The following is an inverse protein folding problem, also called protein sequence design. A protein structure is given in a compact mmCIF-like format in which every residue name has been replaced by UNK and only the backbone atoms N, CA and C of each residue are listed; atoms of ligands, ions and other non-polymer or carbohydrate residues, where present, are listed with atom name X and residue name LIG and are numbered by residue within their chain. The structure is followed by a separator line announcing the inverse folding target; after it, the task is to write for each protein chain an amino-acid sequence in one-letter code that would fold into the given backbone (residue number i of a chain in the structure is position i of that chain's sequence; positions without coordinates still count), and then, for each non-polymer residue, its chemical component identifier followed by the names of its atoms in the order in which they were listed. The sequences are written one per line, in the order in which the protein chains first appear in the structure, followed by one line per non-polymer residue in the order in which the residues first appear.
data_IF_364156018714
#
_entry.id   IF_364156018714
#
_cell.length_a   1.000
_cell.length_b   1.000
_cell.length_c   1.000
_cell.angle_alpha   90.00
_cell.angle_beta   90.00
_cell.angle_gamma   90.00
#
_symmetry.space_group_name_H-M   'P 1'
#
loop_
_entity.id
_entity.type
_entity.pdbx_description
1 polymer ?
#
# COMPACT_ATOMS: atom_id res chain seq x y z
N UNK A 1 -15.39 57.56 26.45
CA UNK A 1 -15.44 58.70 27.40
C UNK A 1 -16.90 58.81 28.33
N UNK A 2 -16.56 58.16 29.68
CA UNK A 2 -17.46 58.63 30.70
C UNK A 2 -18.98 58.44 30.75
N UNK A 3 -19.88 57.72 31.16
CA UNK A 3 -20.37 57.73 32.18
C UNK A 3 -22.10 58.32 32.44
N UNK A 4 -22.57 57.77 32.94
CA UNK A 4 -23.62 58.17 34.28
C UNK A 4 -24.27 56.98 34.76
N UNK A 5 -24.16 56.20 36.42
CA UNK A 5 -24.85 56.25 37.24
C UNK A 5 -25.84 56.74 37.29
N UNK A 6 -26.99 56.39 37.50
CA UNK A 6 -27.60 56.15 39.17
C UNK A 6 -29.03 55.49 39.35
N UNK A 7 -28.97 54.66 39.83
CA UNK A 7 -30.10 53.57 40.56
C UNK A 7 -31.14 54.61 41.15
N UNK A 8 -32.69 54.07 41.37
CA UNK A 8 -33.48 54.64 42.17
C UNK A 8 -34.59 53.48 42.43
N UNK A 9 -34.26 52.97 43.15
CA UNK A 9 -35.23 52.05 44.44
C UNK A 9 -36.67 51.81 44.12
N UNK A 10 -36.70 50.44 44.40
CA UNK A 10 -37.80 49.94 45.52
C UNK A 10 -39.46 50.22 45.01
N UNK A 11 -40.10 48.88 44.66
CA UNK A 11 -41.22 48.39 45.13
C UNK A 11 -41.66 46.81 45.13
N UNK A 12 -41.37 46.13 46.16
CA UNK A 12 -42.47 45.51 46.93
C UNK A 12 -43.05 44.28 45.96
N UNK A 13 -43.25 43.21 46.66
CA UNK A 13 -43.10 41.60 47.12
C UNK A 13 -44.92 41.21 46.03
N UNK A 14 -44.98 40.63 45.36
CA UNK A 14 -46.00 40.01 45.31
C UNK A 14 -45.76 38.20 45.29
N UNK A 15 -46.11 36.90 46.13
CA UNK A 15 -45.83 35.81 46.25
C UNK A 15 -47.41 35.21 45.32
N UNK A 16 -47.32 34.74 44.62
CA UNK A 16 -48.01 33.17 44.31
C UNK A 16 -47.07 31.98 44.24
N UNK A 17 -47.79 31.35 44.59
CA UNK A 17 -47.45 29.95 45.35
C UNK A 17 -47.97 28.87 44.73
N UNK A 18 -47.10 27.60 44.46
CA UNK A 18 -47.30 26.58 43.86
C UNK A 18 -48.06 26.21 42.80
N UNK A 19 -47.47 25.09 41.72
CA UNK A 19 -47.93 23.51 41.63
C UNK A 19 -46.44 22.76 41.04
N UNK A 20 -45.92 21.95 41.98
CA UNK A 20 -44.99 20.84 41.48
C UNK A 20 -45.70 19.97 40.94
N UNK A 21 -45.09 19.53 39.49
CA UNK A 21 -45.63 18.92 38.73
C UNK A 21 -44.65 18.31 38.71
N UNK A 22 -43.95 17.17 39.98
CA UNK A 22 -42.91 15.88 39.72
C UNK A 22 -43.21 14.92 38.53
N UNK A 23 -42.46 15.90 37.05
CA UNK A 23 -42.84 14.10 35.90
C UNK A 23 -41.33 13.26 36.38
N UNK A 24 -41.71 12.16 37.15
CA UNK A 24 -40.58 11.25 37.32
C UNK A 24 -40.24 11.09 35.44
N UNK A 25 -39.49 11.23 35.09
CA UNK A 25 -38.58 10.66 34.00
C UNK A 25 -37.72 9.60 34.24
N UNK A 26 -38.15 8.55 34.25
CA UNK A 26 -37.57 7.40 34.02
C UNK A 26 -37.25 7.08 33.32
N UNK A 27 -35.63 7.08 32.75
CA UNK A 27 -34.57 7.27 31.93
C UNK A 27 -34.77 5.69 31.91
N UNK A 28 -35.57 5.11 30.81
CA UNK A 28 -34.85 4.04 30.13
C UNK A 28 -33.73 3.81 29.68
N UNK A 29 -32.77 3.52 30.35
CA UNK A 29 -31.45 3.21 29.99
C UNK A 29 -31.77 1.64 28.87
N UNK A 30 -31.88 1.93 27.59
CA UNK A 30 -31.56 0.98 26.17
C UNK A 30 -30.25 0.61 26.36
N UNK A 31 -29.54 0.03 26.86
CA UNK A 31 -28.56 -0.85 26.42
C UNK A 31 -28.26 -1.56 25.25
N UNK A 32 -28.44 -1.19 24.28
CA UNK A 32 -28.40 -2.07 23.25
C UNK A 32 -26.39 -2.39 22.92
N UNK A 33 -26.64 -3.81 23.23
CA UNK A 33 -26.07 -4.24 23.35
C UNK A 33 -25.77 -4.67 21.69
N UNK A 34 -24.73 -3.69 21.38
CA UNK A 34 -23.66 -3.47 19.99
C UNK A 34 -23.33 -5.08 19.69
N UNK A 35 -24.01 -6.29 19.38
CA UNK A 35 -23.07 -7.40 18.46
C UNK A 35 -22.06 -6.73 17.65
N UNK A 36 -21.16 -6.21 18.26
CA UNK A 36 -19.53 -6.29 17.37
C UNK A 36 -19.82 -7.64 16.30
N UNK A 37 -20.25 -7.34 15.12
CA UNK A 37 -20.29 -8.42 14.04
C UNK A 37 -18.52 -8.60 14.12
N UNK A 38 -17.89 -9.99 14.39
CA UNK A 38 -16.66 -10.23 14.40
C UNK A 38 -16.72 -10.15 12.82
N UNK A 39 -15.66 -9.27 11.98
CA UNK A 39 -15.26 -9.19 10.64
C UNK A 39 -14.71 -10.51 10.22
N UNK A 40 -15.38 -11.35 9.73
CA UNK A 40 -15.22 -12.49 9.56
C UNK A 40 -13.47 -12.50 9.30
N UNK A 41 -12.98 -13.06 10.01
CA UNK A 41 -10.98 -12.86 9.50
C UNK A 41 -10.93 -12.95 8.14
N UNK A 42 -10.77 -11.63 7.48
CA UNK A 42 -9.86 -11.51 5.80
C UNK A 42 -9.13 -13.06 5.95
N UNK A 43 -9.56 -13.64 5.13
CA UNK A 43 -8.59 -15.04 4.71
C UNK A 43 -7.66 -14.75 4.73
N UNK A 44 -6.80 -15.10 5.49
CA UNK A 44 -5.09 -15.03 5.43
C UNK A 44 -4.78 -15.32 4.48
N UNK A 45 -4.09 -14.77 3.59
CA UNK A 45 -3.57 -15.85 2.62
C UNK A 45 -1.95 -15.90 3.06
N UNK A 46 -1.43 -17.36 2.93
CA UNK A 46 -0.18 -17.70 3.35
C UNK A 46 0.96 -16.78 2.72
N UNK A 47 0.83 -16.68 1.43
CA UNK A 47 1.60 -15.59 0.39
C UNK A 47 0.76 -15.18 -0.22
N UNK A 48 1.57 -13.81 -0.21
CA UNK A 48 1.03 -12.80 -1.54
C UNK A 48 2.17 -12.74 -2.34
N UNK A 49 2.25 -13.08 -3.89
CA UNK A 49 2.84 -12.48 -5.04
C UNK A 49 2.25 -11.32 -5.93
N UNK A 50 3.06 -10.56 -6.34
CA UNK A 50 3.29 -9.27 -6.51
C UNK A 50 4.12 -9.62 -8.25
N UNK A 51 3.25 -9.75 -9.24
CA UNK A 51 4.59 -9.69 -10.63
C UNK A 51 3.97 -8.74 -11.43
N UNK A 52 5.18 -8.08 -11.84
CA UNK A 52 4.84 -6.59 -12.40
C UNK A 52 5.17 -7.22 -14.14
N UNK A 53 4.47 -6.48 -14.84
CA UNK A 53 4.83 -6.35 -16.21
C UNK A 53 5.10 -4.80 -17.12
N UNK A 54 5.00 -4.32 -17.33
CA UNK A 54 5.64 -3.12 -17.87
C UNK A 54 4.46 -2.51 -19.21
N UNK A 55 5.01 -0.97 -19.15
CA UNK A 55 4.40 -0.57 -20.62
C UNK A 55 3.27 -0.60 -21.48
N UNK A 56 2.21 -1.44 -20.88
CA UNK A 56 1.13 -1.18 -21.94
C UNK A 56 0.07 -1.41 -20.95
N UNK A 57 -0.88 -0.39 -21.76
CA UNK A 57 -2.68 -0.17 -21.18
C UNK A 57 -3.57 -1.11 -21.61
N UNK A 58 -4.57 -1.09 -21.04
CA UNK A 58 -5.28 -2.30 -20.57
C UNK A 58 -5.63 -2.61 -21.81
N UNK A 59 -6.41 -1.88 -23.10
CA UNK A 59 -6.91 -2.13 -24.70
C UNK A 59 -5.77 -2.87 -25.18
N UNK A 60 -4.21 -2.23 -24.92
CA UNK A 60 -3.42 -3.60 -25.45
C UNK A 60 -2.79 -4.62 -25.09
N UNK A 61 -3.61 -4.95 -24.21
CA UNK A 61 -3.49 -6.22 -22.75
C UNK A 61 -5.00 -7.37 -23.25
N UNK A 62 -5.68 -6.54 -23.13
CA UNK A 62 -7.20 -7.43 -23.24
C UNK A 62 -7.61 -7.54 -24.46
N UNK A 63 -7.94 -8.35 -25.10
CA UNK A 63 -8.37 -8.83 -26.09
C UNK A 63 -7.40 -9.56 -27.16
N UNK A 64 -5.84 -8.99 -26.82
CA UNK A 64 -4.74 -9.20 -27.42
C UNK A 64 -4.48 -10.73 -27.79
N UNK A 65 -4.42 -11.00 -28.84
CA UNK A 65 -3.76 -12.25 -29.14
C UNK A 65 -2.21 -12.86 -28.82
N UNK A 66 -1.56 -11.50 -28.58
CA UNK A 66 -0.08 -11.26 -28.29
C UNK A 66 0.42 -11.76 -26.80
N UNK A 67 -0.90 -11.27 -25.82
CA UNK A 67 -0.75 -11.87 -24.54
C UNK A 67 -1.73 -12.94 -24.25
N UNK A 68 -1.64 -13.97 -25.12
CA UNK A 68 -2.73 -14.85 -24.45
C UNK A 68 -2.74 -15.90 -22.72
N UNK A 69 -1.98 -15.57 -22.34
CA UNK A 69 -1.56 -16.04 -20.79
C UNK A 69 -2.70 -15.01 -19.57
N UNK A 70 -2.24 -13.62 -19.91
CA UNK A 70 -3.04 -12.79 -19.29
C UNK A 70 -3.86 -12.32 -19.85
N UNK A 71 -4.53 -12.82 -20.79
CA UNK A 71 -5.91 -13.00 -21.16
C UNK A 71 -6.64 -13.80 -20.36
N UNK A 72 -5.79 -15.69 -20.72
CA UNK A 72 -6.41 -16.59 -19.68
C UNK A 72 -6.33 -16.23 -18.34
N UNK A 73 -5.44 -15.11 -17.47
CA UNK A 73 -5.80 -14.91 -15.99
C UNK A 73 -6.67 -14.23 -15.73
N UNK A 74 -7.20 -13.10 -16.72
CA UNK A 74 -7.94 -12.29 -16.75
C UNK A 74 -9.37 -12.92 -16.45
N UNK A 75 -9.67 -13.84 -17.59
CA UNK A 75 -10.95 -14.88 -17.81
C UNK A 75 -11.51 -15.63 -16.09
N UNK A 76 -10.41 -16.27 -15.78
CA UNK A 76 -10.40 -16.88 -14.40
C UNK A 76 -10.70 -16.29 -13.23
N UNK A 77 -10.19 -14.96 -13.21
CA UNK A 77 -9.51 -14.16 -11.69
C UNK A 77 -10.19 -13.10 -11.73
N UNK A 78 -10.02 -12.20 -10.66
CA UNK A 78 -10.28 -11.06 -10.86
C UNK A 78 -9.52 -9.75 -11.74
N UNK A 79 -10.37 -8.85 -12.53
CA UNK A 79 -9.95 -7.80 -13.09
C UNK A 79 -9.92 -7.13 -13.04
N UNK A 80 -9.10 -5.71 -12.43
CA UNK A 80 -8.98 -4.41 -12.32
C UNK A 80 -9.51 -3.59 -13.60
N UNK A 81 -10.64 -3.41 -13.91
CA UNK A 81 -10.85 -2.66 -14.96
C UNK A 81 -10.58 -1.19 -14.88
N UNK A 82 -10.20 -0.37 -13.71
CA UNK A 82 -10.28 1.02 -13.07
C UNK A 82 -8.59 0.71 -12.66
N UNK A 83 -7.85 -0.07 -12.89
CA UNK A 83 -6.13 0.58 -11.90
C UNK A 83 -5.68 1.13 -12.99
N UNK A 84 -4.59 2.45 -12.73
CA UNK A 84 -4.13 3.11 -13.25
C UNK A 84 -2.83 3.54 -12.88
N UNK A 85 -1.74 3.62 -13.97
CA UNK A 85 -0.52 4.08 -13.66
C UNK A 85 -0.58 5.26 -12.95
N UNK A 86 0.10 5.74 -12.03
CA UNK A 86 0.19 7.14 -11.29
C UNK A 86 0.69 7.88 -12.45
N UNK A 87 1.78 7.81 -12.98
CA UNK A 87 2.46 8.68 -14.03
C UNK A 87 3.58 7.86 -14.83
N UNK A 88 3.81 8.72 -15.82
CA UNK A 88 5.59 8.15 -16.40
C UNK A 88 6.31 9.18 -15.98
N UNK A 89 8.03 8.80 -16.17
CA UNK A 89 8.41 6.82 -16.62
C UNK A 89 7.95 5.94 -15.38
N UNK A 90 8.73 4.70 -15.21
CA UNK A 90 8.42 3.84 -14.88
C UNK A 90 8.46 3.41 -13.34
N UNK A 91 10.25 4.39 -12.71
CA UNK A 91 10.43 4.75 -11.61
C UNK A 91 9.84 5.15 -10.21
N UNK A 92 9.17 6.03 -10.88
CA UNK A 92 7.93 6.75 -9.77
C UNK A 92 6.82 5.41 -9.43
N UNK A 93 6.23 4.65 -10.46
CA UNK A 93 5.60 3.73 -10.17
C UNK A 93 5.98 2.64 -8.92
N UNK A 94 6.91 2.31 -9.43
CA UNK A 94 8.15 1.13 -8.41
C UNK A 94 7.71 1.98 -7.14
N UNK A 95 8.07 2.86 -6.94
CA UNK A 95 8.53 3.60 -5.46
C UNK A 95 7.22 3.77 -4.96
N UNK A 96 5.82 4.48 -5.81
CA UNK A 96 4.50 4.49 -5.32
C UNK A 96 4.10 2.82 -4.75
N UNK A 97 3.98 1.94 -5.86
CA UNK A 97 3.64 0.62 -5.55
C UNK A 97 4.26 -0.10 -4.16
N UNK A 98 5.64 0.47 -4.16
CA UNK A 98 6.36 -0.27 -2.79
C UNK A 98 6.27 0.28 -1.79
N UNK A 99 5.65 2.21 -1.61
CA UNK A 99 6.07 2.80 -0.47
C UNK A 99 4.41 3.98 -0.34
N UNK A 100 3.71 3.94 -1.45
CA UNK A 100 2.17 4.89 -1.44
C UNK A 100 3.22 6.21 -1.78
N UNK A 101 4.18 6.47 -2.37
CA UNK A 101 4.55 7.78 -2.42
C UNK A 101 5.75 8.00 -3.58
N UNK A 102 5.93 8.41 -4.60
CA UNK A 102 7.60 8.29 -5.58
C UNK A 102 8.33 8.86 -4.80
N UNK A 103 8.41 9.41 -3.61
CA UNK A 103 9.97 10.35 -2.83
C UNK A 103 10.29 11.88 -3.83
N UNK A 104 9.42 12.27 -4.03
CA UNK A 104 9.44 13.41 -4.85
C UNK A 104 10.70 13.09 -6.77
N UNK A 105 10.79 11.30 -6.71
CA UNK A 105 11.55 11.11 -8.31
C UNK A 105 10.29 11.48 -8.87
N UNK A 106 10.66 12.04 -10.44
CA UNK A 106 9.84 12.37 -11.36
C UNK A 106 10.65 11.66 -12.84
N UNK A 107 11.62 10.97 -12.38
CA UNK A 107 12.04 10.31 -14.14
C UNK A 107 13.02 9.05 -13.14
N UNK A 108 13.91 8.57 -13.97
CA UNK A 108 14.22 7.36 -14.04
C UNK A 108 15.75 7.41 -13.15
N UNK A 109 15.88 8.54 -12.62
CA UNK A 109 17.67 9.03 -12.27
C UNK A 109 17.71 8.02 -11.05
N UNK A 110 18.87 7.02 -11.56
CA UNK A 110 19.42 5.93 -10.19
C UNK A 110 20.92 6.20 -10.10
N UNK A 111 21.12 6.26 -8.73
CA UNK A 111 21.09 5.05 -7.96
C UNK A 111 20.30 5.76 -6.51
N UNK A 112 18.92 5.77 -6.05
CA UNK A 112 18.60 6.08 -4.95
C UNK A 112 18.79 5.28 -3.81
N UNK A 113 18.24 6.31 -2.28
CA UNK A 113 18.22 5.14 -1.03
C UNK A 113 17.17 5.97 -0.20
N UNK A 114 15.87 5.20 0.27
CA UNK A 114 15.34 5.87 0.88
C UNK A 114 15.08 5.17 2.42
N UNK A 115 14.91 5.86 3.38
CA UNK A 115 14.56 5.62 5.03
C UNK A 115 13.22 5.69 5.07
N UNK A 116 12.27 6.54 4.40
CA UNK A 116 11.01 6.78 4.44
C UNK A 116 9.98 5.20 4.41
N UNK A 117 8.95 4.89 5.16
CA UNK A 117 7.80 4.09 5.34
C UNK A 117 7.80 3.38 4.45
N UNK A 118 8.14 2.07 3.87
CA UNK A 118 7.51 1.36 2.97
C UNK A 118 6.46 0.08 2.92
N UNK A 119 6.23 -0.81 2.28
CA UNK A 119 5.72 -2.17 2.55
C UNK A 119 7.07 -2.75 2.63
N UNK A 120 8.18 -2.85 2.37
CA UNK A 120 9.31 -3.94 3.06
C UNK A 120 9.28 -3.53 4.48
N UNK A 121 9.29 -2.16 4.83
CA UNK A 121 9.72 -1.88 6.15
C UNK A 121 8.43 -2.19 7.26
N UNK A 122 7.40 -2.24 6.36
CA UNK A 122 6.25 -2.69 7.41
C UNK A 122 6.14 -4.17 7.81
N UNK A 123 6.11 -4.85 6.94
CA UNK A 123 6.33 -6.25 6.80
C UNK A 123 7.70 -6.92 7.71
N UNK A 124 8.67 -6.19 7.82
CA UNK A 124 9.70 -6.45 8.22
C UNK A 124 9.48 -6.63 9.88
N UNK A 125 8.94 -5.19 10.14
CA UNK A 125 8.50 -4.78 11.74
C UNK A 125 7.10 -5.74 12.26
N UNK A 126 6.11 -5.98 11.29
CA UNK A 126 5.18 -6.95 12.11
C UNK A 126 5.62 -8.33 12.31
N UNK A 127 7.41 -8.59 11.30
CA UNK A 127 7.81 -10.23 11.78
C UNK A 127 7.42 -10.95 10.40
N UNK A 128 6.98 -10.23 9.69
CA UNK A 128 6.59 -11.18 8.65
C UNK A 128 7.54 -10.82 7.15
N UNK A 129 7.80 -11.88 6.74
CA UNK A 129 8.77 -11.80 5.52
C UNK A 129 8.77 -11.08 3.90
N UNK A 130 9.40 -10.70 3.48
CA UNK A 130 9.39 -9.80 2.39
C UNK A 130 10.14 -9.71 1.59
N UNK A 131 10.47 -10.80 0.26
CA UNK A 131 11.70 -10.53 -0.78
C UNK A 131 11.36 -9.95 -2.09
N UNK A 132 12.21 -9.25 -2.65
CA UNK A 132 11.93 -9.06 -4.05
C UNK A 132 13.19 -9.87 -5.22
N UNK A 133 12.58 -10.58 -6.26
CA UNK A 133 13.19 -11.34 -7.00
C UNK A 133 13.49 -10.69 -8.26
N UNK A 134 14.38 -10.58 -8.88
CA UNK A 134 14.70 -9.51 -10.06
C UNK A 134 15.78 -10.50 -10.58
N UNK A 135 14.57 -10.66 -11.78
CA UNK A 135 15.62 -11.54 -13.32
C UNK A 135 17.02 -10.70 -13.87
N UNK A 136 17.62 -11.53 -14.10
CA UNK A 136 18.99 -10.86 -14.40
C UNK A 136 19.96 -9.75 -13.99
N UNK A 137 19.33 -9.58 -12.26
CA UNK A 137 19.91 -9.06 -11.64
C UNK A 137 21.34 -9.84 -10.57
N UNK A 138 22.87 -9.15 -11.13
CA UNK A 138 23.74 -9.46 -10.64
C UNK A 138 23.72 -10.44 -10.01
N UNK A 139 23.84 -9.85 -8.73
CA UNK A 139 23.96 -10.99 -7.69
C UNK A 139 23.05 -10.49 -6.39
N UNK A 140 22.59 -11.01 -5.30
CA UNK A 140 21.88 -10.81 -4.26
C UNK A 140 22.36 -9.34 -3.51
N UNK A 141 21.36 -8.50 -2.63
CA UNK A 141 21.93 -7.21 -2.28
C UNK A 141 22.07 -6.33 -3.66
N UNK A 142 22.19 -6.59 -4.84
CA UNK A 142 23.01 -5.66 -5.67
C UNK A 142 22.58 -4.23 -5.72
N UNK A 143 22.90 -3.20 -5.54
CA UNK A 143 22.61 -1.74 -5.63
C UNK A 143 22.99 -0.66 -7.05
N UNK A 144 23.90 -1.37 -8.17
CA UNK A 144 24.26 -1.21 -9.44
C UNK A 144 22.52 -0.65 -10.06
N UNK A 145 22.91 0.20 -10.92
CA UNK A 145 21.57 0.83 -11.66
C UNK A 145 21.26 -0.15 -12.43
N UNK A 146 21.77 -0.79 -13.56
CA UNK A 146 21.90 -1.62 -14.41
C UNK A 146 22.94 -3.16 -13.95
N UNK A 147 22.63 -3.85 -14.90
CA UNK A 147 23.33 -5.49 -14.57
C UNK A 147 22.56 -6.21 -15.99
N UNK A 148 23.59 -7.28 -16.03
CA UNK A 148 23.45 -8.19 -16.80
C UNK A 148 23.49 -9.52 -16.30
N UNK A 149 22.75 -10.71 -16.53
CA UNK A 149 22.41 -12.19 -15.65
C UNK A 149 21.95 -12.48 -16.20
N UNK A 150 22.43 -14.27 -16.97
CA UNK A 150 21.90 -15.06 -17.67
C UNK A 150 21.32 -14.87 -19.33
N UNK A 151 22.11 -14.15 -19.40
CA UNK A 151 21.46 -13.40 -21.38
C UNK A 151 20.48 -12.25 -21.03
N UNK A 152 19.99 -11.61 -19.75
CA UNK A 152 18.81 -11.15 -19.84
C UNK A 152 19.63 -9.14 -19.37
N UNK A 153 18.79 -8.04 -19.11
CA UNK A 153 19.55 -7.09 -18.91
C UNK A 153 18.55 -6.34 -17.80
N UNK A 154 19.01 -6.43 -16.61
CA UNK A 154 18.69 -5.73 -14.83
C UNK A 154 18.28 -4.16 -15.21
N UNK A 155 17.47 -3.69 -14.60
CA UNK A 155 16.80 -2.39 -14.52
C UNK A 155 16.49 -1.96 -13.19
N UNK A 156 17.42 -1.56 -12.17
CA UNK A 156 17.21 -0.90 -11.16
C UNK A 156 15.86 -0.22 -10.47
N UNK A 157 15.53 0.58 -11.37
CA UNK A 157 14.51 1.61 -11.73
C UNK A 157 12.92 0.60 -11.53
N UNK A 158 13.33 -0.86 -11.51
CA UNK A 158 11.70 -1.54 -11.85
C UNK A 158 12.42 -2.41 -10.16
N UNK A 159 12.84 -2.41 -9.31
CA UNK A 159 13.28 -2.60 -8.16
C UNK A 159 13.83 -2.02 -7.07
N UNK A 160 12.16 -1.53 -6.50
CA UNK A 160 12.12 -0.51 -5.33
C UNK A 160 13.00 -1.46 -4.12
N UNK A 161 12.77 -2.59 -3.73
CA UNK A 161 13.38 -3.28 -2.60
C UNK A 161 15.03 -2.56 -2.59
N UNK A 162 15.89 -2.77 -3.83
CA UNK A 162 16.80 -2.08 -3.94
C UNK A 162 17.16 -0.22 -3.56
N UNK A 163 16.28 0.23 -3.26
CA UNK A 163 15.91 1.78 -3.21
C UNK A 163 15.65 2.05 -1.13
N UNK A 164 15.15 0.62 -0.78
CA UNK A 164 15.50 0.98 0.62
C UNK A 164 16.34 0.27 1.78
N UNK A 165 16.82 1.25 2.15
CA UNK A 165 18.03 0.95 3.58
C UNK A 165 17.16 -0.60 3.98
N UNK A 166 15.75 -0.72 4.64
CA UNK A 166 15.52 -1.83 5.05
C UNK A 166 15.33 -3.22 4.54
N UNK A 167 15.30 -3.00 3.05
CA UNK A 167 15.55 -4.09 2.41
C UNK A 167 16.18 -3.97 1.05
N UNK A 168 17.69 -3.59 1.42
CA UNK A 168 18.24 -3.49 -0.07
C UNK A 168 19.37 -4.46 0.36
N UNK A 169 19.67 -5.57 1.25
CA UNK A 169 20.54 -6.51 1.62
C UNK A 169 20.06 -7.17 1.10
N UNK A 170 21.47 -8.44 1.00
CA UNK A 170 21.09 -10.18 0.54
C UNK A 170 19.82 -11.05 0.63
N UNK A 171 19.01 -10.57 2.07
CA UNK A 171 18.14 -11.45 2.55
C UNK A 171 17.29 -10.76 2.08
N UNK A 172 16.91 -9.73 1.25
CA UNK A 172 15.40 -9.49 1.05
C UNK A 172 15.49 -8.80 -0.51
N UNK A 173 16.37 -8.53 -0.84
CA UNK A 173 16.41 -8.04 -2.45
C UNK A 173 17.82 -9.13 -3.17
N UNK A 174 16.68 -10.01 -3.58
CA UNK A 174 17.11 -11.20 -3.98
C UNK A 174 17.14 -11.17 -5.82
N UNK A 175 17.96 -12.07 -6.25
CA UNK A 175 18.46 -12.64 -7.82
C UNK A 175 16.86 -13.87 -7.91
N UNK A 176 16.17 -13.64 -9.46
CA UNK A 176 15.72 -14.51 -9.48
C UNK A 176 16.30 -15.68 -9.81
N UNK A 177 17.18 -16.14 -9.84
CA UNK A 177 17.22 -17.81 -9.02
C UNK A 177 17.27 -18.30 -7.68
N UNK A 178 16.93 -17.55 -7.16
CA UNK A 178 16.66 -17.74 -5.68
C UNK A 178 15.35 -17.83 -5.41
N UNK A 179 14.69 -17.86 -6.37
CA UNK A 179 12.97 -18.45 -6.40
C UNK A 179 12.58 -19.76 -6.37
N UNK A 180 12.12 -19.79 -4.74
CA UNK A 180 11.89 -21.06 -4.62
C UNK A 180 10.93 -22.36 -5.43
N UNK A 181 11.44 -23.45 -5.60
CA UNK A 181 10.71 -24.90 -6.63
C UNK A 181 9.39 -25.02 -5.26
N UNK A 182 9.73 -25.23 -3.77
CA UNK A 182 9.26 -25.23 -2.88
C UNK A 182 8.19 -24.21 -2.33
N UNK A 183 6.82 -23.85 -3.25
CA UNK A 183 6.46 -22.87 -2.88
C UNK A 183 5.38 -22.69 -1.52
N UNK A 184 5.69 -23.60 -0.32
CA UNK A 184 5.38 -23.33 0.48
C UNK A 184 6.42 -22.52 1.58
N UNK A 185 7.42 -22.22 1.05
CA UNK A 185 8.63 -21.83 1.84
C UNK A 185 8.98 -20.13 1.04
N UNK A 186 7.50 -19.74 0.34
CA UNK A 186 7.61 -18.27 0.15
C UNK A 186 7.57 -17.31 1.32
N UNK A 187 7.97 -16.37 1.15
CA UNK A 187 7.95 -15.10 1.63
C UNK A 187 6.19 -14.83 1.90
N UNK A 188 5.95 -13.74 3.11
CA UNK A 188 4.81 -13.28 3.44
C UNK A 188 4.22 -12.76 1.69
N UNK A 189 5.19 -11.72 1.30
CA UNK A 189 5.10 -11.35 0.40
C UNK A 189 5.89 -11.37 -0.52
N UNK A 190 6.16 -11.68 -1.70
CA UNK A 190 7.16 -11.79 -2.97
C UNK A 190 6.67 -11.03 -3.62
N UNK A 191 7.95 -9.94 -4.40
CA UNK A 191 7.75 -9.49 -5.54
C UNK A 191 8.46 -9.44 -6.38
N UNK A 192 8.15 -10.20 -7.60
CA UNK A 192 8.83 -10.53 -8.86
C UNK A 192 8.95 -9.50 -9.99
N UNK A 193 9.80 -9.53 -10.07
CA UNK A 193 10.51 -8.32 -11.22
C UNK A 193 11.06 -9.00 -12.79
N UNK A 194 10.55 -9.05 -13.48
CA UNK A 194 11.50 -9.53 -14.90
C UNK A 194 12.37 -8.75 -15.08
N UNK A 195 13.16 -9.28 -16.31
CA UNK A 195 14.51 -7.92 -16.97
C UNK A 195 13.80 -7.35 -18.06
N UNK A 196 14.21 -6.19 -18.58
CA UNK A 196 13.53 -5.43 -19.84
C UNK A 196 13.45 -6.60 -21.09
N UNK A 197 13.58 -7.67 -20.85
CA UNK A 197 13.16 -8.82 -22.20
C UNK A 197 12.14 -9.81 -21.97
N UNK A 198 11.76 -9.76 -20.67
CA UNK A 198 10.59 -10.32 -20.46
C UNK A 198 9.49 -9.48 -19.59
N UNK A 199 9.83 -8.16 -19.20
CA UNK A 199 8.93 -7.07 -18.50
C UNK A 199 7.69 -7.28 -19.19
N UNK A 200 7.58 -7.08 -20.83
CA UNK A 200 6.65 -6.69 -21.92
C UNK A 200 7.80 -5.58 -22.15
N UNK A 201 8.50 -4.88 -21.88
CA UNK A 201 8.90 -3.11 -21.93
C UNK A 201 9.31 -3.18 -23.55
#
# INVERSE_FOLDING_TARGET
MFAQTRQAKRRIVALLALSQLVFGATAVVISQSASVSRVNAATSFDHVVIGIMENHGYSEIIGSSSAPYENALAQQNALMTQSYAIGHPSEPNYLELWSGSNQGVTDDSCPHTFTTPSLGQQLISAGKSVVTYNESMPSDGFLGCTGSANGGNYARKHNPGADWVVSQDAAHNKTYNAWPSDFTTLPTVALVVPNLCNDMH
#
